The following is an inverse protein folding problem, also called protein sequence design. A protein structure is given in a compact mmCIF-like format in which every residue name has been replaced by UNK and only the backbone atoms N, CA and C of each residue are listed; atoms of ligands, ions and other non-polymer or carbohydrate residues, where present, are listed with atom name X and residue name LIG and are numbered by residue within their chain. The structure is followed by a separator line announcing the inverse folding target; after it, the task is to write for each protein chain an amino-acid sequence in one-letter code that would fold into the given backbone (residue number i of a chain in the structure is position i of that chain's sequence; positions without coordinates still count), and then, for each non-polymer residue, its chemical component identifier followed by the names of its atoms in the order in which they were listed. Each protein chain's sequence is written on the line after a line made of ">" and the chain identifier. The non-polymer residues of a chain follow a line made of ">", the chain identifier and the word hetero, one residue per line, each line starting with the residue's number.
data_IF_938324385804
#
_entry.id   IF_938324385804
#
_cell.length_a   1.000
_cell.length_b   1.000
_cell.length_c   1.000
_cell.angle_alpha   90.00
_cell.angle_beta   90.00
_cell.angle_gamma   90.00
#
_symmetry.space_group_name_H-M   'P 1'
#
loop_
_entity.id
_entity.type
_entity.pdbx_description
1 polymer ?
#
# COMPACT_ATOMS: atom_id res chain seq x y z
N UNK A 1 23.54 -3.72 3.85
CA UNK A 1 22.34 -3.61 4.64
C UNK A 1 22.79 -4.41 5.82
N UNK A 2 22.81 -4.51 6.92
CA UNK A 2 23.05 -5.28 7.96
C UNK A 2 22.43 -5.56 8.98
N UNK A 3 22.14 -7.16 9.33
CA UNK A 3 21.12 -7.58 9.62
C UNK A 3 21.77 -7.84 11.42
N UNK A 4 21.26 -7.37 12.53
CA UNK A 4 21.06 -7.98 13.89
C UNK A 4 20.42 -9.35 13.73
N UNK A 5 20.79 -10.04 14.82
CA UNK A 5 20.15 -11.09 15.55
C UNK A 5 19.94 -10.90 16.97
N UNK A 6 18.90 -11.92 17.49
CA UNK A 6 18.80 -11.88 18.62
C UNK A 6 19.39 -12.25 20.19
N UNK A 7 20.91 -12.80 19.51
CA UNK A 7 22.01 -13.34 20.17
C UNK A 7 22.79 -11.92 19.83
N UNK A 8 22.78 -10.80 19.07
CA UNK A 8 23.95 -9.53 18.86
C UNK A 8 24.72 -10.13 17.33
N UNK A 9 24.59 -11.31 17.39
CA UNK A 9 24.87 -11.53 15.73
C UNK A 9 25.12 -10.86 14.71
N UNK A 10 26.04 -10.19 13.82
CA UNK A 10 25.84 -9.15 12.93
C UNK A 10 26.27 -10.09 11.55
N UNK A 11 25.36 -9.27 10.50
CA UNK A 11 25.55 -9.78 8.90
C UNK A 11 25.44 -8.57 8.23
N UNK A 12 26.77 -8.27 7.54
CA UNK A 12 26.65 -7.33 6.84
C UNK A 12 26.09 -8.43 5.20
N UNK A 13 25.25 -7.41 4.56
CA UNK A 13 24.84 -8.04 3.43
C UNK A 13 24.96 -6.89 2.02
N UNK A 14 26.24 -6.81 1.18
CA UNK A 14 26.59 -6.51 0.35
C UNK A 14 25.53 -6.74 -1.36
N UNK A 15 24.60 -6.64 -1.82
CA UNK A 15 24.27 -6.76 -3.32
C UNK A 15 25.37 -6.38 -4.28
N UNK A 16 25.58 -7.14 -5.16
CA UNK A 16 26.17 -6.87 -6.53
C UNK A 16 25.52 -5.50 -7.25
N UNK A 17 23.85 -5.49 -6.79
CA UNK A 17 23.57 -3.89 -7.90
C UNK A 17 22.19 -3.52 -6.87
N UNK A 18 21.82 -2.16 -7.13
CA UNK A 18 20.54 -1.80 -6.18
C UNK A 18 19.16 -2.67 -6.06
N UNK A 19 19.20 -3.12 -4.64
CA UNK A 19 18.04 -3.98 -4.37
C UNK A 19 16.82 -3.13 -4.10
N UNK A 20 17.20 -1.63 -3.54
CA UNK A 20 15.85 -1.04 -3.00
C UNK A 20 16.34 0.58 -3.32
N UNK A 21 15.57 1.13 -3.26
CA UNK A 21 15.68 2.75 -3.24
C UNK A 21 14.64 3.36 -1.99
N UNK A 22 14.96 4.47 -0.94
CA UNK A 22 14.42 4.96 -0.46
C UNK A 22 13.80 6.65 -1.35
N UNK A 23 12.21 6.53 -1.16
CA UNK A 23 11.40 7.07 -1.71
C UNK A 23 10.43 8.07 -1.33
N UNK A 24 10.19 9.76 -1.29
CA UNK A 24 9.28 10.25 -1.04
C UNK A 24 8.63 9.62 -1.54
N UNK A 25 7.42 9.40 -0.84
CA UNK A 25 6.02 8.72 -1.24
C UNK A 25 5.11 9.81 -1.32
N UNK A 26 4.75 10.56 -1.55
CA UNK A 26 4.05 11.80 -1.58
C UNK A 26 4.93 12.15 -3.40
N UNK A 27 5.64 12.38 -3.20
CA UNK A 27 6.82 13.09 -4.45
C UNK A 27 6.01 11.59 -5.71
N UNK A 28 6.74 10.84 -5.50
CA UNK A 28 6.42 9.48 -6.19
C UNK A 28 4.66 8.81 -6.58
N UNK A 29 3.96 9.14 -5.59
CA UNK A 29 2.67 8.80 -6.07
C UNK A 29 2.01 10.23 -7.24
N UNK A 30 2.59 10.93 -6.87
CA UNK A 30 2.14 12.45 -7.64
C UNK A 30 2.44 12.42 -8.82
N UNK A 31 3.94 11.93 -9.05
CA UNK A 31 4.53 11.73 -10.23
C UNK A 31 3.77 10.77 -11.44
N UNK A 32 3.85 9.74 -10.72
CA UNK A 32 3.02 8.18 -11.44
C UNK A 32 1.34 9.10 -11.74
N UNK A 33 0.52 9.55 -10.74
CA UNK A 33 -0.56 10.40 -11.04
C UNK A 33 -0.69 11.32 -12.54
N UNK A 34 0.25 11.84 -12.51
CA UNK A 34 0.70 12.82 -13.42
C UNK A 34 0.82 12.22 -14.46
N UNK A 35 1.73 11.42 -14.59
CA UNK A 35 1.87 10.19 -15.91
C UNK A 35 0.75 9.63 -16.39
N UNK A 36 -0.05 9.04 -15.60
CA UNK A 36 -1.37 8.55 -16.16
C UNK A 36 -2.14 9.80 -16.17
N UNK A 37 -2.39 10.94 -16.37
CA UNK A 37 -3.02 12.16 -16.45
C UNK A 37 -2.69 12.45 -18.15
N UNK A 38 -1.26 12.42 -18.22
CA UNK A 38 -1.09 12.71 -19.53
C UNK A 38 -1.30 11.92 -20.85
N UNK A 39 -1.66 10.43 -20.14
CA UNK A 39 -1.55 9.41 -21.31
C UNK A 39 -3.62 9.20 -21.38
N UNK A 40 -4.40 10.00 -20.97
CA UNK A 40 -5.31 10.22 -20.73
C UNK A 40 -6.29 10.10 -19.76
N UNK A 41 -5.93 9.76 -18.64
CA UNK A 41 -6.86 8.65 -17.59
C UNK A 41 -7.34 9.39 -17.34
N UNK A 42 -8.58 9.99 -17.08
CA UNK A 42 -9.61 10.48 -15.99
C UNK A 42 -9.43 10.04 -14.84
N UNK A 43 -8.79 10.98 -13.73
CA UNK A 43 -8.82 10.75 -12.60
C UNK A 43 -9.93 11.92 -12.01
N UNK A 44 -10.64 11.42 -11.04
CA UNK A 44 -11.47 11.89 -9.71
C UNK A 44 -10.71 11.98 -8.48
N UNK A 45 -10.22 12.88 -7.84
CA UNK A 45 -9.93 12.97 -6.86
C UNK A 45 -10.86 13.29 -5.91
N UNK A 46 -11.07 13.01 -3.98
CA UNK A 46 -11.95 13.81 -3.06
C UNK A 46 -13.33 12.61 -3.62
N UNK A 47 -13.12 11.85 -4.37
CA UNK A 47 -14.48 11.20 -4.60
C UNK A 47 -14.32 9.73 -3.64
N UNK A 48 -14.99 9.15 -2.75
CA UNK A 48 -15.25 7.95 -2.55
C UNK A 48 -15.75 7.04 -3.05
N UNK A 49 -15.65 6.15 -3.14
CA UNK A 49 -16.24 5.22 -3.72
C UNK A 49 -17.15 4.36 -2.50
N UNK A 50 -18.33 3.89 -2.52
CA UNK A 50 -18.98 3.43 -1.33
C UNK A 50 -19.53 2.14 -1.54
N UNK A 51 -19.75 1.61 -3.02
CA UNK A 51 -20.31 0.27 -3.05
C UNK A 51 -20.05 0.15 -4.66
N UNK A 52 -19.97 -1.39 -4.93
CA UNK A 52 -19.49 -1.98 -6.15
C UNK A 52 -20.65 -3.21 -6.28
N UNK A 53 -21.25 -3.32 -7.38
CA UNK A 53 -22.46 -4.58 -7.26
C UNK A 53 -21.74 -4.76 -9.01
N UNK A 54 -21.48 -6.11 -8.95
CA UNK A 54 -21.66 -7.12 -10.17
C UNK A 54 -22.75 -7.18 -10.92
N UNK A 55 -22.84 -7.30 -11.70
CA UNK A 55 -23.82 -7.61 -12.74
C UNK A 55 -23.75 -8.86 -13.60
N UNK A 56 -24.28 -9.55 -14.43
CA UNK A 56 -23.94 -10.43 -15.85
C UNK A 56 -23.08 -9.60 -16.89
N UNK A 57 -23.11 -8.28 -17.05
CA UNK A 57 -22.45 -7.74 -18.38
C UNK A 57 -21.59 -6.37 -17.76
N UNK A 58 -21.57 -5.82 -17.35
CA UNK A 58 -21.28 -4.92 -16.33
C UNK A 58 -20.97 -4.78 -14.60
N UNK A 59 -20.28 -3.98 -14.33
CA UNK A 59 -20.05 -3.46 -12.91
C UNK A 59 -20.50 -2.28 -12.59
N UNK A 60 -21.04 -1.73 -11.72
CA UNK A 60 -22.31 -0.59 -11.08
C UNK A 60 -20.99 -0.36 -9.91
N UNK A 61 -20.76 0.98 -9.89
CA UNK A 61 -19.92 1.90 -9.27
C UNK A 61 -21.19 3.00 -8.69
N UNK A 62 -20.81 2.95 -6.55
CA UNK A 62 -21.36 4.39 -6.60
C UNK A 62 -20.44 5.26 -5.74
N UNK A 63 -20.47 6.32 -5.47
CA UNK A 63 -19.45 6.83 -5.53
C UNK A 63 -20.49 8.52 -5.09
N UNK A 64 -19.36 8.99 -3.51
CA UNK A 64 -19.64 10.44 -3.64
C UNK A 64 -19.14 10.79 -2.28
N UNK A 65 -19.24 11.92 -1.40
CA UNK A 65 -18.70 12.23 -0.40
C UNK A 65 -19.61 12.07 1.15
N UNK A 66 -20.83 12.25 1.05
CA UNK A 66 -22.00 11.79 1.66
C UNK A 66 -23.20 10.91 1.76
N UNK A 67 -23.50 10.98 0.03
CA UNK A 67 -24.69 10.31 0.40
C UNK A 67 -24.44 9.18 -1.23
N UNK A 68 -23.40 9.06 -1.39
CA UNK A 68 -22.98 7.64 -2.88
C UNK A 68 -23.72 8.00 -4.28
N UNK A 69 -24.38 8.74 -4.16
CA UNK A 69 -25.35 8.83 -5.48
C UNK A 69 -25.04 8.99 -6.93
N UNK A 70 -23.77 9.38 -7.18
CA UNK A 70 -23.11 8.75 -8.51
C UNK A 70 -22.96 7.99 -9.12
N UNK A 71 -23.19 7.29 -10.01
CA UNK A 71 -23.20 5.98 -10.63
C UNK A 71 -22.75 6.21 -11.55
N UNK A 72 -21.23 4.93 -11.73
CA UNK A 72 -20.59 4.95 -12.79
C UNK A 72 -20.91 3.32 -13.54
N UNK A 73 -20.80 3.52 -14.95
CA UNK A 73 -20.88 1.58 -15.18
C UNK A 73 -19.23 1.22 -16.17
N UNK A 74 -18.78 0.26 -15.62
CA UNK A 74 -17.42 -0.51 -16.05
C UNK A 74 -17.57 -1.65 -16.47
N UNK A 75 -16.79 -1.87 -17.58
CA UNK A 75 -16.62 -3.79 -17.65
C UNK A 75 -16.07 -4.52 -16.95
N UNK A 76 -14.90 -3.65 -16.15
CA UNK A 76 -14.38 -4.41 -14.86
C UNK A 76 -13.78 -3.52 -13.97
N UNK A 77 -13.56 -3.84 -12.92
CA UNK A 77 -13.16 -2.92 -11.21
C UNK A 77 -12.02 -3.73 -11.14
N UNK A 78 -11.14 -2.68 -10.86
CA UNK A 78 -9.51 -3.06 -10.03
C UNK A 78 -9.77 -2.72 -8.77
N UNK A 79 -10.10 -3.13 -7.40
CA UNK A 79 -9.81 -2.72 -6.30
C UNK A 79 -8.40 -2.46 -5.56
N UNK A 80 -8.02 -0.85 -5.77
CA UNK A 80 -6.89 -1.08 -5.31
C UNK A 80 -6.82 0.22 -4.17
N UNK A 81 -7.68 -0.47 -3.32
CA UNK A 81 -8.20 0.39 -2.20
C UNK A 81 -7.46 0.11 -0.52
N UNK A 82 -6.33 -0.46 -0.48
CA UNK A 82 -5.34 -0.85 0.27
C UNK A 82 -6.10 -1.35 1.19
N UNK A 83 -6.16 -1.64 2.76
CA UNK A 83 -6.41 -2.63 4.05
C UNK A 83 -7.88 -2.61 4.53
N UNK A 84 -8.73 -1.24 3.46
CA UNK A 84 -9.91 -1.13 3.34
C UNK A 84 -11.18 -2.45 2.72
N UNK A 85 -11.69 -3.23 3.22
CA UNK A 85 -11.74 -4.51 2.74
C UNK A 85 -13.57 -3.81 2.46
N UNK A 86 -13.89 -3.13 2.23
CA UNK A 86 -15.87 -2.67 2.43
C UNK A 86 -16.56 -3.18 1.34
N UNK A 87 -15.20 -2.88 -0.02
CA UNK A 87 -16.10 -2.97 -1.27
C UNK A 87 -15.32 -4.68 -1.78
N UNK A 88 -14.79 -5.15 -0.85
CA UNK A 88 -14.69 -6.43 -1.42
C UNK A 88 -15.47 -7.46 -0.73
N UNK A 89 -16.08 -7.37 0.37
CA UNK A 89 -17.04 -7.73 1.51
C UNK A 89 -18.63 -7.35 0.40
N UNK A 90 -18.73 -6.10 -0.41
CA UNK A 90 -20.21 -5.83 -0.83
C UNK A 90 -20.14 -6.81 -2.53
N UNK A 91 -18.96 -7.39 -2.79
CA UNK A 91 -18.63 -8.21 -4.09
C UNK A 91 -18.81 -9.57 -3.41
N UNK A 92 -18.83 -10.24 -2.10
CA UNK A 92 -18.84 -11.51 -1.86
C UNK A 92 -17.29 -11.69 -1.55
N UNK A 93 -16.42 -11.15 -1.42
CA UNK A 93 -14.94 -11.61 -1.52
C UNK A 93 -14.67 -12.21 -0.57
N UNK A 94 -13.77 -13.29 -0.24
CA UNK A 94 -12.98 -13.18 1.01
C UNK A 94 -12.03 -12.23 2.08
N UNK A 95 -11.75 -12.35 2.79
CA UNK A 95 -10.54 -11.58 3.67
C UNK A 95 -9.30 -11.90 4.25
N UNK A 96 -8.10 -11.18 3.72
CA UNK A 96 -7.42 -12.11 4.67
C UNK A 96 -7.73 -12.54 6.06
N UNK A 97 -7.31 -13.66 6.29
CA UNK A 97 -7.27 -14.33 7.66
C UNK A 97 -6.20 -14.17 8.35
N UNK A 98 -5.21 -13.16 8.38
CA UNK A 98 -4.29 -12.68 9.23
C UNK A 98 -3.41 -11.40 8.76
N UNK A 99 -3.21 -10.27 9.58
CA UNK A 99 -2.29 -9.33 9.67
C UNK A 99 -1.50 -9.07 10.15
N UNK A 100 -0.16 -8.51 9.70
CA UNK A 100 0.81 -7.76 10.15
C UNK A 100 0.82 -6.31 10.48
N UNK A 101 0.81 -6.10 11.79
CA UNK A 101 0.94 -4.03 11.80
C UNK A 101 2.21 -3.65 11.86
N UNK A 102 2.35 -2.81 11.37
CA UNK A 102 3.63 -1.87 11.17
C UNK A 102 3.58 -0.75 11.48
N UNK A 103 4.31 -0.25 12.60
CA UNK A 103 4.63 1.00 12.81
C UNK A 103 5.98 1.30 12.42
N UNK A 104 6.05 3.33 11.85
CA UNK A 104 6.86 4.40 11.41
C UNK A 104 7.07 4.96 12.29
N UNK A 105 8.11 5.88 11.82
CA UNK A 105 8.17 7.05 12.28
C UNK A 105 9.48 7.68 11.63
N UNK A 106 9.56 8.80 11.42
CA UNK A 106 10.58 9.73 10.50
C UNK A 106 11.52 9.87 11.57
N UNK A 107 12.86 10.53 11.53
CA UNK A 107 13.28 10.68 13.05
C UNK A 107 14.84 11.45 11.92
N UNK A 108 15.20 12.64 12.33
CA UNK A 108 16.77 12.58 12.16
C UNK A 108 18.29 11.93 12.54
N UNK A 109 18.62 11.32 11.87
CA UNK A 109 19.88 10.35 12.52
C UNK A 109 21.08 10.63 11.38
N UNK A 110 21.86 10.80 12.80
CA UNK A 110 23.58 11.12 11.94
C UNK A 110 24.53 9.61 11.83
N UNK A 111 25.00 9.53 10.99
CA UNK A 111 26.26 8.91 10.88
C UNK A 111 25.35 7.42 9.89
N UNK A 112 24.35 7.47 9.81
CA UNK A 112 23.18 6.08 8.75
C UNK A 112 23.74 5.73 7.59
N UNK A 113 25.04 4.55 7.65
CA UNK A 113 25.34 4.54 6.25
C UNK A 113 24.84 3.32 5.45
N UNK A 114 24.06 2.66 6.23
CA UNK A 114 23.10 1.53 5.52
C UNK A 114 21.54 1.02 6.29
N UNK A 115 20.77 0.69 5.29
CA UNK A 115 19.61 -0.09 5.96
C UNK A 115 20.33 -0.98 7.44
N UNK A 116 19.98 -0.57 8.23
CA UNK A 116 19.84 -1.95 9.45
C UNK A 116 18.43 -2.69 9.45
N UNK A 117 18.40 -4.01 10.01
CA UNK A 117 17.15 -4.55 9.96
C UNK A 117 17.25 -5.70 11.52
N UNK A 118 16.41 -5.09 12.32
CA UNK A 118 16.44 -5.73 13.81
C UNK A 118 15.79 -7.41 13.60
N UNK A 119 15.96 -8.47 14.08
CA UNK A 119 15.32 -10.02 14.15
C UNK A 119 15.29 -9.87 15.29
N UNK A 120 13.99 -10.51 16.13
CA UNK A 120 13.97 -11.04 17.22
C UNK A 120 12.75 -11.23 17.94
N UNK A 121 12.02 -11.69 18.59
CA UNK A 121 10.55 -11.96 19.67
C UNK A 121 10.63 -10.65 20.45
N UNK A 122 11.96 -10.09 20.93
CA UNK A 122 12.41 -8.97 21.75
C UNK A 122 12.09 -7.46 21.22
N UNK A 123 11.89 -7.51 20.03
CA UNK A 123 11.98 -6.23 18.97
C UNK A 123 10.93 -6.38 18.30
N UNK A 124 10.32 -7.35 17.55
CA UNK A 124 9.54 -7.34 16.81
C UNK A 124 9.10 -8.94 16.91
N UNK A 125 7.50 -9.23 17.47
CA UNK A 125 7.05 -10.66 17.52
C UNK A 125 6.31 -11.02 16.32
N UNK A 126 7.58 -12.23 16.11
CA UNK A 126 6.79 -11.99 14.22
C UNK A 126 7.69 -11.54 12.58
N UNK A 127 8.21 -10.43 12.98
CA UNK A 127 8.26 -9.39 12.25
C UNK A 127 10.09 -8.94 12.69
N UNK A 128 10.46 -7.79 12.04
CA UNK A 128 11.55 -7.18 12.30
C UNK A 128 11.04 -5.91 12.59
N UNK A 129 12.20 -5.16 13.00
CA UNK A 129 12.68 -3.41 13.35
C UNK A 129 13.46 -2.84 11.90
#
# INVERSE_FOLDING_TARGET
>A
MTFFSPSSVTIDYTSSSTLALVVDRGLFDRGILEQARKKGVDVHLGEKVCQVNAHQDFVEIESGNEDCRKKIRAKVVVLATGINYQLHRSLGLGLPTSFMQGTQTEVEVEGLSETEIYVGKRVSPGAFA
#
